data_IF_849507581083
#
_entry.id   IF_849507581083
#
_cell.length_a   1.000
_cell.length_b   1.000
_cell.length_c   1.000
_cell.angle_alpha   90.00
_cell.angle_beta   90.00
_cell.angle_gamma   90.00
#
_symmetry.space_group_name_H-M   'P 1'
#
loop_
_entity.id
_entity.type
_entity.pdbx_description
1 polymer ?
#
# COMPACT_ATOMS: atom_id res chain seq x y z
N UNK A 1 0.31 3.79 -27.86
CA UNK A 1 0.64 5.22 -27.02
C UNK A 1 2.13 5.36 -27.09
N UNK A 2 2.59 6.29 -27.91
CA UNK A 2 3.80 6.86 -27.64
C UNK A 2 4.27 7.46 -26.30
N UNK A 3 4.76 7.79 -25.44
CA UNK A 3 5.50 8.16 -24.13
C UNK A 3 6.76 8.49 -24.12
N UNK A 4 6.91 9.25 -24.18
CA UNK A 4 8.14 9.84 -24.15
C UNK A 4 8.63 10.27 -22.54
N UNK A 5 9.28 9.02 -22.10
CA UNK A 5 9.87 8.99 -21.05
C UNK A 5 10.99 9.85 -20.60
N UNK A 6 12.09 10.03 -21.46
CA UNK A 6 12.90 10.70 -21.42
C UNK A 6 14.52 10.18 -21.14
N UNK A 7 15.66 10.80 -21.82
CA UNK A 7 16.77 9.73 -21.91
C UNK A 7 17.61 8.75 -21.40
N UNK A 8 16.91 9.19 -19.97
CA UNK A 8 17.85 8.15 -18.82
C UNK A 8 16.95 6.90 -18.07
N UNK A 9 15.66 7.33 -18.63
CA UNK A 9 14.87 6.24 -18.17
C UNK A 9 14.81 4.96 -19.47
N UNK A 10 14.64 5.84 -20.76
CA UNK A 10 15.03 4.78 -22.20
C UNK A 10 15.86 4.18 -21.71
N UNK A 11 17.70 4.52 -21.44
CA UNK A 11 18.66 3.86 -20.83
C UNK A 11 18.17 2.75 -20.09
N UNK A 12 17.19 2.74 -18.91
CA UNK A 12 17.49 1.86 -17.99
C UNK A 12 16.50 0.96 -18.59
N UNK A 13 15.19 1.38 -19.19
CA UNK A 13 14.23 0.49 -19.84
C UNK A 13 14.99 -0.60 -20.92
N UNK A 14 15.98 -0.09 -21.56
CA UNK A 14 16.67 -0.82 -22.88
C UNK A 14 18.17 -1.71 -21.78
N UNK A 15 18.72 -0.77 -21.25
CA UNK A 15 19.39 -2.08 -20.70
C UNK A 15 18.72 -3.49 -19.60
N UNK A 16 17.66 -3.25 -19.49
CA UNK A 16 16.60 -4.15 -18.23
C UNK A 16 16.05 -5.05 -19.10
N UNK A 17 15.96 -4.60 -20.35
CA UNK A 17 15.43 -5.93 -21.26
C UNK A 17 16.77 -6.83 -21.96
N UNK A 18 17.54 -5.67 -22.32
CA UNK A 18 19.18 -6.50 -22.69
C UNK A 18 19.73 -7.40 -21.33
N UNK A 19 19.30 -7.04 -20.27
CA UNK A 19 19.56 -7.75 -18.85
C UNK A 19 18.65 -9.15 -19.08
N UNK A 20 17.62 -9.29 -19.72
CA UNK A 20 16.72 -10.36 -20.12
C UNK A 20 15.45 -10.28 -19.00
N UNK A 21 15.32 -9.09 -17.93
CA UNK A 21 14.37 -9.12 -16.79
C UNK A 21 13.06 -9.44 -17.49
N UNK A 22 12.81 -8.25 -18.42
CA UNK A 22 11.75 -8.09 -19.15
C UNK A 22 11.75 -8.17 -20.30
N UNK A 23 10.96 -8.71 -21.32
CA UNK A 23 10.61 -9.13 -22.26
C UNK A 23 10.58 -7.79 -23.41
N UNK A 24 9.96 -6.46 -22.72
CA UNK A 24 9.69 -5.27 -23.24
C UNK A 24 10.01 -4.44 -22.65
N UNK A 25 10.09 -3.47 -23.15
CA UNK A 25 9.45 -1.75 -22.98
C UNK A 25 8.43 -1.45 -22.50
N UNK A 26 7.43 -2.18 -23.14
CA UNK A 26 6.02 -2.35 -22.11
C UNK A 26 5.52 -2.69 -21.05
N UNK A 27 6.52 -4.01 -20.93
CA UNK A 27 6.25 -4.70 -19.55
C UNK A 27 7.04 -3.82 -18.36
N UNK A 28 8.44 -3.34 -19.06
CA UNK A 28 8.99 -2.30 -17.56
C UNK A 28 7.86 -1.56 -17.34
N UNK A 29 7.59 -0.66 -18.12
CA UNK A 29 6.53 0.24 -17.52
C UNK A 29 5.09 0.00 -16.83
N UNK A 30 4.48 -1.00 -17.09
CA UNK A 30 3.15 -1.59 -17.18
C UNK A 30 3.84 -2.14 -15.23
N UNK A 31 4.99 -3.17 -15.27
CA UNK A 31 5.35 -3.46 -13.68
C UNK A 31 5.65 -1.40 -12.62
N UNK A 32 6.57 -0.74 -13.06
CA UNK A 32 6.27 1.16 -12.82
C UNK A 32 4.79 1.28 -12.37
N UNK A 33 4.47 1.37 -13.61
CA UNK A 33 2.92 1.82 -13.12
C UNK A 33 1.97 1.28 -11.84
N UNK A 34 2.31 -0.28 -11.83
CA UNK A 34 2.00 -1.04 -11.31
C UNK A 34 2.04 -0.77 -9.31
N UNK A 35 3.54 -0.34 -9.17
CA UNK A 35 4.43 -0.36 -7.92
C UNK A 35 3.80 1.55 -7.94
N UNK A 36 3.86 2.17 -8.63
CA UNK A 36 3.34 3.52 -8.36
C UNK A 36 1.78 3.08 -8.07
N UNK A 37 0.76 2.88 -8.51
CA UNK A 37 -0.50 2.09 -8.46
C UNK A 37 -0.82 1.75 -6.94
N UNK A 38 -0.13 1.01 -6.55
CA UNK A 38 0.13 0.41 -5.68
C UNK A 38 0.70 1.17 -3.67
N UNK A 39 1.63 1.86 -4.62
CA UNK A 39 2.27 3.02 -3.17
C UNK A 39 1.21 4.01 -3.40
N UNK A 40 0.29 4.57 -4.03
CA UNK A 40 -0.58 5.20 -3.76
C UNK A 40 -1.69 4.99 -3.32
N UNK A 41 -2.17 3.55 -3.06
CA UNK A 41 -3.23 2.58 -2.65
C UNK A 41 -3.07 2.75 -0.90
N UNK A 42 -1.96 2.33 -0.93
CA UNK A 42 -1.23 2.58 0.47
C UNK A 42 -1.47 3.80 1.28
N UNK A 43 -0.74 4.92 0.69
CA UNK A 43 -0.55 6.01 0.89
C UNK A 43 -2.33 6.52 1.45
N UNK A 44 -3.05 5.97 0.31
CA UNK A 44 -4.95 6.34 0.55
C UNK A 44 -5.29 5.31 1.69
N UNK A 45 -5.22 4.55 2.14
CA UNK A 45 -5.47 3.68 3.09
C UNK A 45 -4.99 4.18 4.38
N UNK A 46 -3.79 4.43 4.47
CA UNK A 46 -2.83 5.11 5.51
C UNK A 46 -3.77 6.43 5.96
N UNK A 47 -3.83 7.24 4.85
CA UNK A 47 -5.15 8.94 5.05
C UNK A 47 -6.30 8.38 5.72
N UNK A 48 -6.91 7.69 5.32
CA UNK A 48 -8.42 6.84 5.33
C UNK A 48 -8.24 6.21 7.20
N UNK A 49 -7.26 5.37 7.20
CA UNK A 49 -7.51 5.14 8.53
C UNK A 49 -6.65 6.58 10.00
N UNK A 50 -5.99 7.03 9.10
CA UNK A 50 -5.52 8.31 10.49
C UNK A 50 -7.08 9.45 10.57
N UNK A 51 -7.29 9.65 9.59
CA UNK A 51 -8.85 10.69 9.07
C UNK A 51 -9.83 9.69 10.17
N UNK A 52 -9.89 8.12 9.92
CA UNK A 52 -11.02 7.53 11.04
C UNK A 52 -10.54 7.58 12.15
N UNK A 53 -9.42 7.72 12.95
CA UNK A 53 -9.18 8.02 14.03
C UNK A 53 -9.54 9.51 14.38
N UNK A 54 -9.03 10.47 13.88
CA UNK A 54 -9.14 11.73 13.92
C UNK A 54 -10.47 11.80 14.60
N UNK A 55 -11.35 11.34 13.62
CA UNK A 55 -12.90 11.48 13.58
C UNK A 55 -13.52 10.72 15.03
N UNK A 56 -12.88 9.80 15.16
CA UNK A 56 -13.07 9.24 16.63
C UNK A 56 -12.48 10.12 17.68
N UNK A 57 -11.82 10.83 17.99
CA UNK A 57 -11.05 11.96 18.83
C UNK A 57 -10.00 11.87 18.73
N UNK A 58 -9.27 11.09 17.87
CA UNK A 58 -7.74 11.14 17.78
C UNK A 58 -6.95 10.28 19.19
N UNK A 59 -7.69 9.77 20.00
CA UNK A 59 -6.80 9.34 21.13
C UNK A 59 -8.06 8.45 22.11
N UNK A 60 -7.13 7.51 22.74
CA UNK A 60 -8.47 6.53 23.24
C UNK A 60 -7.33 6.65 25.01
N UNK A 61 -8.24 6.99 26.28
CA UNK A 61 -7.52 6.48 27.79
C UNK A 61 -7.03 5.19 27.80
N UNK A 62 -6.19 4.73 28.49
CA UNK A 62 -5.71 3.68 29.09
C UNK A 62 -7.07 2.91 29.70
N UNK A 63 -8.12 3.34 30.24
CA UNK A 63 -9.10 2.44 30.47
C UNK A 63 -9.93 1.91 29.42
N UNK A 64 -10.50 3.07 28.37
CA UNK A 64 -10.86 2.46 27.14
C UNK A 64 -10.56 1.40 26.54
N UNK A 65 -8.71 1.36 26.33
CA UNK A 65 -8.15 0.65 26.01
C UNK A 65 -7.71 -0.65 26.40
N UNK A 66 -8.08 -0.66 27.81
CA UNK A 66 -8.02 -1.68 28.43
C UNK A 66 -9.93 -2.45 28.15
N UNK A 67 -10.61 -2.23 28.47
CA UNK A 67 -12.39 -2.40 28.08
C UNK A 67 -12.25 -3.35 26.75
N UNK A 68 -11.48 -2.63 25.68
CA UNK A 68 -11.69 -2.77 24.40
C UNK A 68 -10.78 -4.22 23.99
N UNK A 69 -9.74 -4.07 24.88
CA UNK A 69 -8.66 -5.84 24.99
C UNK A 69 -9.62 -7.15 25.57
N UNK A 70 -10.42 -6.39 26.37
CA UNK A 70 -11.27 -7.56 27.76
C UNK A 70 -12.36 -8.12 26.79
N UNK A 71 -13.23 -7.09 25.99
CA UNK A 71 -14.03 -7.23 25.16
C UNK A 71 -13.90 -8.12 24.14
N UNK A 72 -12.80 -8.12 23.33
CA UNK A 72 -12.21 -8.62 22.28
C UNK A 72 -11.88 -10.41 22.84
N UNK A 73 -11.34 -10.41 23.73
CA UNK A 73 -10.78 -11.13 24.74
C UNK A 73 -12.02 -12.56 24.37
N UNK A 74 -13.09 -11.74 25.26
CA UNK A 74 -14.37 -12.89 25.79
C UNK A 74 -14.84 -13.03 24.25
N UNK A 75 -14.77 -12.46 22.80
CA UNK A 75 -15.46 -12.74 21.82
C UNK A 75 -14.54 -13.98 21.29
N UNK A 76 -13.29 -13.87 21.27
CA UNK A 76 -12.43 -14.63 20.89
C UNK A 76 -12.36 -16.25 21.03
N UNK A 77 -12.64 -16.06 22.75
CA UNK A 77 -12.92 -17.25 23.38
C UNK A 77 -14.34 -17.82 23.02
N UNK A 78 -15.46 -16.87 22.86
CA UNK A 78 -16.63 -17.64 22.43
C UNK A 78 -16.92 -18.05 21.03
N UNK A 79 -16.17 -17.48 19.93
CA UNK A 79 -15.70 -18.05 18.92
C UNK A 79 -14.92 -19.42 18.51
N UNK A 80 -13.63 -19.35 19.25
CA UNK A 80 -13.52 -20.66 19.81
C UNK A 80 -14.20 -21.88 20.68
N UNK A 81 -15.22 -21.72 20.32
CA UNK A 81 -16.29 -22.89 20.94
C UNK A 81 -17.05 -23.37 20.43
#
# INVERSE_FOLDING_TARGET
MNVSIGERWEKFVEKTVEEGRYSSASEVVREGLRLVEEREAKIAALRRTLEASIDRGGDISDEELGAALEAKAAELAKESH
#
